data_IF_423780999967
#
_entry.id   IF_423780999967
#
_cell.length_a   1.000
_cell.length_b   1.000
_cell.length_c   1.000
_cell.angle_alpha   90.00
_cell.angle_beta   90.00
_cell.angle_gamma   90.00
#
_symmetry.space_group_name_H-M   'P 1'
#
loop_
_entity.id
_entity.type
_entity.pdbx_description
1 polymer ?
#
# COMPACT_ATOMS: atom_id res chain seq x y z
N UNK A 1 -0.54 -22.16 -14.34
CA UNK A 1 0.47 -21.79 -13.54
C UNK A 1 -0.31 -19.96 -13.39
N UNK A 2 -1.07 -20.74 -12.21
CA UNK A 2 -1.80 -19.28 -11.97
C UNK A 2 -1.01 -18.51 -10.80
N UNK A 3 -0.82 -16.67 -11.34
CA UNK A 3 0.10 -15.92 -10.59
C UNK A 3 -0.34 -16.13 -8.95
N UNK A 4 0.50 -16.92 -8.52
CA UNK A 4 1.07 -17.35 -6.78
C UNK A 4 0.41 -16.10 -6.35
N UNK A 5 -0.57 -16.11 -5.27
CA UNK A 5 -1.15 -14.49 -4.76
C UNK A 5 0.13 -13.02 -4.37
N UNK A 6 0.23 -12.72 -5.37
CA UNK A 6 1.18 -11.41 -5.33
C UNK A 6 0.40 -10.53 -4.27
N UNK A 7 1.12 -10.77 -3.10
CA UNK A 7 0.54 -9.94 -2.17
C UNK A 7 0.44 -8.11 -2.45
N UNK A 8 -0.45 -7.55 -2.77
CA UNK A 8 -0.48 -6.49 -3.12
C UNK A 8 -0.33 -5.27 -1.73
N UNK A 9 0.57 -4.52 -1.52
CA UNK A 9 0.30 -3.20 -0.66
C UNK A 9 -0.64 -2.40 -1.11
N UNK A 10 -1.59 -2.52 -0.29
CA UNK A 10 -3.29 -1.63 0.17
C UNK A 10 -2.91 -0.68 1.15
N UNK A 11 -3.58 0.43 0.72
CA UNK A 11 -4.19 1.45 1.62
C UNK A 11 -5.08 2.08 2.08
N UNK A 12 -5.44 2.69 3.03
CA UNK A 12 -6.64 3.24 3.01
C UNK A 12 -6.37 4.72 2.87
N UNK A 13 -7.19 5.38 2.34
CA UNK A 13 -7.57 6.90 2.15
C UNK A 13 -7.88 7.18 3.41
N UNK A 14 -7.62 8.11 4.14
CA UNK A 14 -8.46 8.56 5.37
C UNK A 14 -9.14 9.85 4.93
N UNK A 15 -9.15 10.98 3.56
CA UNK A 15 -10.27 11.21 3.42
C UNK A 15 -11.40 10.87 2.58
N UNK A 16 -11.26 9.69 1.88
CA UNK A 16 -12.61 9.41 1.30
C UNK A 16 -12.79 7.67 2.00
N UNK A 17 -11.89 7.10 2.94
CA UNK A 17 -11.66 5.45 3.29
C UNK A 17 -12.12 4.12 2.41
N UNK A 18 -10.97 5.02 1.05
CA UNK A 18 -11.24 3.85 -0.38
C UNK A 18 -9.84 3.44 0.38
N UNK A 19 -9.84 1.89 0.08
CA UNK A 19 -8.84 1.16 -0.03
C UNK A 19 -8.24 1.02 -1.57
N UNK A 20 -7.35 1.79 -1.71
CA UNK A 20 -6.36 1.62 -2.79
C UNK A 20 -4.58 1.11 -2.65
N UNK A 21 -4.51 0.35 -3.37
CA UNK A 21 -3.42 -0.23 -3.92
C UNK A 21 -2.54 0.99 -4.09
N UNK A 22 -1.16 0.85 -3.22
CA UNK A 22 -0.24 1.63 -2.87
C UNK A 22 0.81 1.54 -4.21
N UNK A 23 1.09 2.63 -4.95
CA UNK A 23 1.85 3.32 -6.01
C UNK A 23 2.99 2.20 -6.30
N UNK A 24 3.70 1.24 -5.18
CA UNK A 24 4.95 0.89 -5.17
C UNK A 24 4.37 -0.70 -4.94
N UNK A 25 4.57 -1.60 -5.94
CA UNK A 25 4.80 -2.74 -5.95
C UNK A 25 5.93 -3.67 -5.47
N UNK A 26 5.82 -3.63 -4.10
CA UNK A 26 6.77 -4.01 -3.24
C UNK A 26 6.43 -5.51 -2.29
N UNK A 27 7.17 -6.70 -2.62
CA UNK A 27 7.61 -8.30 -2.04
C UNK A 27 7.28 -8.04 -0.33
N UNK A 28 6.41 -8.60 0.08
CA UNK A 28 5.98 -8.85 1.85
C UNK A 28 7.54 -8.72 2.33
N UNK A 29 8.36 -9.62 1.62
CA UNK A 29 9.84 -9.98 2.45
C UNK A 29 10.77 -8.70 2.89
N UNK A 30 10.63 -8.13 1.42
CA UNK A 30 11.50 -6.41 0.94
C UNK A 30 10.95 -5.56 1.89
N UNK A 31 9.45 -5.33 2.25
CA UNK A 31 8.63 -4.47 2.60
C UNK A 31 9.06 -4.82 4.46
N UNK A 32 9.18 -5.65 4.86
CA UNK A 32 9.71 -6.17 6.01
C UNK A 32 10.93 -5.94 6.38
N UNK A 33 11.49 -5.78 5.50
CA UNK A 33 13.24 -5.34 5.85
C UNK A 33 13.31 -4.12 5.53
N UNK A 34 13.02 -3.16 4.65
CA UNK A 34 12.95 -1.79 4.66
C UNK A 34 12.38 -0.93 5.76
N UNK A 35 13.17 -0.06 6.02
CA UNK A 35 12.92 1.03 7.17
C UNK A 35 12.13 1.96 6.70
N UNK A 36 10.68 1.48 6.12
CA UNK A 36 10.12 2.95 5.51
C UNK A 36 9.41 3.52 6.54
N UNK A 37 10.13 4.99 7.00
CA UNK A 37 9.26 5.55 8.57
C UNK A 37 7.85 6.20 7.97
N UNK A 38 7.68 6.65 6.60
CA UNK A 38 6.41 7.14 5.97
C UNK A 38 6.64 7.60 4.66
N UNK A 39 5.77 7.51 3.94
CA UNK A 39 5.69 7.45 2.79
C UNK A 39 4.41 8.55 2.25
N UNK A 40 4.58 9.29 1.66
CA UNK A 40 3.61 10.13 0.97
C UNK A 40 2.71 9.54 -1.09
N UNK A 41 1.57 8.86 -0.13
CA UNK A 41 0.65 8.83 -1.57
C UNK A 41 -0.22 9.22 -1.95
N UNK A 42 -0.57 9.31 -2.90
CA UNK A 42 -1.88 9.95 -3.52
C UNK A 42 -2.76 8.90 -3.89
N UNK A 43 -3.82 8.85 -3.14
CA UNK A 43 -4.76 7.72 -3.42
C UNK A 43 -5.52 8.20 -4.85
N UNK A 44 -5.58 6.96 -5.61
CA UNK A 44 -6.28 7.10 -6.78
C UNK A 44 -7.48 7.32 -7.27
N UNK A 45 -8.78 7.63 -6.45
CA UNK A 45 -9.85 7.41 -6.08
C UNK A 45 -10.21 9.35 -5.97
N UNK A 46 -9.42 9.96 -4.90
CA UNK A 46 -9.80 11.09 -4.19
C UNK A 46 -8.78 12.66 -4.90
N UNK A 47 -7.40 11.92 -5.48
CA UNK A 47 -6.54 12.66 -5.60
C UNK A 47 -5.42 12.93 -4.44
N UNK A 48 -6.18 12.79 -3.11
CA UNK A 48 -5.77 13.16 -1.57
C UNK A 48 -4.32 12.44 -1.90
N UNK A 49 -3.11 13.08 -1.52
CA UNK A 49 -1.90 13.17 -1.05
C UNK A 49 -1.64 13.02 0.61
N UNK A 50 -1.51 12.15 0.94
CA UNK A 50 -1.18 11.44 2.74
C UNK A 50 -0.10 10.93 2.76
N UNK A 51 0.44 10.92 3.65
CA UNK A 51 1.48 10.44 4.43
C UNK A 51 1.02 9.01 5.55
N UNK A 52 1.37 8.04 4.82
CA UNK A 52 1.11 6.52 5.19
C UNK A 52 2.47 6.00 5.96
N UNK A 53 2.66 5.90 7.03
CA UNK A 53 3.56 5.05 8.04
C UNK A 53 3.25 3.39 7.55
N UNK A 54 4.95 2.66 8.00
CA UNK A 54 4.82 1.24 7.85
C UNK A 54 4.16 0.48 8.05
N UNK A 55 2.91 1.32 9.54
CA UNK A 55 1.96 0.27 10.11
C UNK A 55 0.59 0.33 9.30
N UNK A 56 0.15 1.49 8.10
CA UNK A 56 -0.80 1.77 7.02
C UNK A 56 -0.82 0.76 6.17
N UNK A 57 -0.23 0.30 6.28
CA UNK A 57 0.30 -0.50 5.24
C UNK A 57 -0.46 -2.24 5.35
N UNK A 58 -1.17 -2.76 4.92
CA UNK A 58 -1.87 -3.98 4.22
C UNK A 58 -1.43 -4.35 3.35
N UNK A 59 -1.16 -5.50 3.34
CA UNK A 59 -1.07 -6.47 2.08
C UNK A 59 -2.18 -7.52 1.81
N UNK A 60 -2.57 -7.05 0.75
CA UNK A 60 -3.81 -7.84 0.35
C UNK A 60 -3.76 -9.03 -0.81
N UNK A 61 -4.40 -9.98 -0.61
CA UNK A 61 -4.11 -11.04 -1.65
C UNK A 61 -5.47 -10.12 -2.82
N UNK A 62 -5.19 -10.35 -4.36
CA UNK A 62 -5.48 -9.25 -5.07
C UNK A 62 -6.55 -10.11 -5.55
#
# INVERSE_FOLDING_TARGET
MAPEDADVLSLECPHCGETFPSAIPMDPPTFATIRLESMLERCSACGHASRFSKHDYRFRSA
#
